data_IF_064368241622
#
_entry.id   IF_064368241622
#
_cell.length_a   1.000
_cell.length_b   1.000
_cell.length_c   1.000
_cell.angle_alpha   90.00
_cell.angle_beta   90.00
_cell.angle_gamma   90.00
#
_symmetry.space_group_name_H-M   'P 1'
#
loop_
_entity.id
_entity.type
_entity.pdbx_description
1 polymer ?
#
# COMPACT_ATOMS: atom_id res chain seq x y z
N UNK A 1 -12.22 -22.24 -0.20
CA UNK A 1 -11.74 -21.59 -1.08
C UNK A 1 -12.23 -20.55 -2.05
N UNK A 2 -14.01 -20.88 -2.43
CA UNK A 2 -14.64 -19.83 -3.24
C UNK A 2 -14.35 -18.57 -2.71
N UNK A 3 -14.83 -18.53 -1.10
CA UNK A 3 -14.48 -17.18 -0.15
C UNK A 3 -12.99 -16.40 -0.24
N UNK A 4 -12.15 -17.24 -0.22
CA UNK A 4 -10.65 -16.60 -0.28
C UNK A 4 -10.34 -16.23 -1.85
N UNK A 5 -10.83 -16.95 -2.78
CA UNK A 5 -10.61 -16.31 -4.37
C UNK A 5 -11.42 -15.13 -4.51
N UNK A 6 -12.69 -14.70 -3.88
CA UNK A 6 -13.86 -13.38 -4.26
C UNK A 6 -12.50 -12.50 -3.06
N UNK A 7 -11.69 -12.43 -2.31
CA UNK A 7 -11.08 -11.45 -1.81
C UNK A 7 -10.05 -11.43 -2.37
N UNK A 8 -9.14 -12.81 -2.92
CA UNK A 8 -8.06 -11.87 -3.82
C UNK A 8 -8.30 -11.23 -4.97
N UNK A 9 -9.75 -11.59 -5.57
CA UNK A 9 -10.19 -11.02 -6.62
C UNK A 9 -9.99 -9.31 -6.37
N UNK A 10 -11.15 -8.66 -5.02
CA UNK A 10 -11.16 -7.33 -4.98
C UNK A 10 -9.96 -6.92 -4.54
N UNK A 11 -9.04 -7.58 -3.87
CA UNK A 11 -7.47 -7.11 -3.47
C UNK A 11 -6.59 -6.82 -4.91
N UNK A 12 -6.69 -7.74 -5.66
CA UNK A 12 -6.57 -7.47 -6.88
C UNK A 12 -6.76 -6.35 -8.29
N UNK A 13 -8.21 -5.90 -7.78
CA UNK A 13 -8.83 -5.39 -8.35
C UNK A 13 -8.04 -3.34 -7.42
N UNK A 14 -8.66 -3.43 -6.34
CA UNK A 14 -7.86 -2.44 -5.37
C UNK A 14 -6.61 -2.32 -5.66
N UNK A 15 -5.48 -3.10 -5.81
CA UNK A 15 -3.95 -2.87 -6.20
C UNK A 15 -3.68 -2.48 -7.49
N UNK A 16 -4.29 -2.46 -8.75
CA UNK A 16 -4.42 -2.29 -9.83
C UNK A 16 -4.58 -0.43 -9.60
N UNK A 17 -5.97 -0.73 -8.92
CA UNK A 17 -6.21 0.51 -9.45
C UNK A 17 -5.44 1.86 -8.34
N UNK A 18 -4.86 1.53 -7.38
CA UNK A 18 -3.79 2.17 -6.69
C UNK A 18 -2.40 2.37 -7.43
N UNK A 19 -2.25 1.58 -8.53
CA UNK A 19 -1.08 2.10 -9.28
C UNK A 19 -1.61 2.69 -10.32
N UNK A 20 -2.53 2.83 -10.63
CA UNK A 20 -3.34 3.42 -11.70
C UNK A 20 -3.71 4.91 -11.53
N UNK A 21 -3.44 5.13 -10.25
CA UNK A 21 -3.15 6.73 -9.48
C UNK A 21 -1.69 7.44 -10.27
N UNK A 22 -1.00 6.67 -9.84
CA UNK A 22 0.67 7.13 -10.26
C UNK A 22 0.94 7.88 -11.38
N UNK A 23 0.62 7.09 -12.47
CA UNK A 23 0.67 8.10 -14.15
C UNK A 23 -0.45 9.55 -14.01
N UNK A 24 -1.37 9.39 -13.43
CA UNK A 24 -2.09 10.68 -13.42
C UNK A 24 -1.74 11.57 -12.45
N UNK A 25 -0.84 11.32 -11.21
CA UNK A 25 -0.15 12.22 -10.37
C UNK A 25 1.12 12.68 -11.46
N UNK A 26 1.63 11.67 -12.24
CA UNK A 26 3.13 12.26 -13.28
C UNK A 26 2.11 13.46 -14.15
N UNK A 27 1.23 13.04 -14.79
CA UNK A 27 0.98 13.81 -16.01
C UNK A 27 0.04 15.32 -15.07
N UNK A 28 -0.57 15.33 -13.91
CA UNK A 28 -0.84 16.23 -13.67
C UNK A 28 0.59 17.39 -13.08
N UNK A 29 1.84 16.72 -12.38
CA UNK A 29 2.47 17.14 -12.26
C UNK A 29 3.90 18.26 -13.65
N UNK A 30 3.49 16.99 -15.00
CA UNK A 30 3.96 17.58 -15.87
C UNK A 30 3.07 18.74 -16.58
N UNK A 31 1.70 18.71 -16.36
CA UNK A 31 0.69 20.11 -16.67
C UNK A 31 1.64 21.23 -15.72
N UNK A 32 1.60 21.12 -14.47
CA UNK A 32 2.06 22.33 -13.88
C UNK A 32 3.60 22.85 -13.90
N UNK A 33 4.61 21.69 -14.73
CA UNK A 33 6.04 22.05 -14.09
C UNK A 33 5.97 21.94 -15.71
N UNK A 34 5.74 21.35 -16.69
CA UNK A 34 6.09 21.69 -18.22
C UNK A 34 6.89 20.49 -18.19
N UNK A 35 7.51 20.00 -17.58
CA UNK A 35 9.18 19.02 -17.34
C UNK A 35 8.64 17.36 -16.93
N UNK A 36 8.81 16.70 -17.92
CA UNK A 36 8.40 15.46 -17.75
C UNK A 36 9.30 14.66 -17.48
N UNK A 37 9.21 13.82 -15.80
CA UNK A 37 10.19 13.37 -15.29
C UNK A 37 9.89 12.42 -14.84
N UNK A 38 9.02 11.34 -15.33
CA UNK A 38 8.09 9.85 -15.21
C UNK A 38 9.22 9.61 -14.11
N UNK A 39 10.66 9.18 -14.46
CA UNK A 39 11.50 8.44 -14.14
C UNK A 39 11.76 8.08 -12.51
N UNK A 40 11.85 10.01 -12.37
CA UNK A 40 12.40 10.11 -10.85
C UNK A 40 11.14 9.93 -9.86
N UNK A 41 9.34 10.28 -10.85
CA UNK A 41 8.63 10.13 -9.55
C UNK A 41 8.31 8.32 -9.24
N UNK A 42 8.45 7.79 -10.45
CA UNK A 42 8.51 6.48 -9.88
C UNK A 42 10.03 5.67 -9.05
N UNK A 43 10.66 6.11 -9.40
CA UNK A 43 11.66 6.05 -8.31
C UNK A 43 11.70 6.30 -6.53
N UNK A 44 11.23 7.71 -6.57
CA UNK A 44 10.56 7.75 -5.70
C UNK A 44 9.34 6.92 -5.10
N UNK A 45 8.64 6.44 -5.65
CA UNK A 45 7.62 5.84 -4.96
C UNK A 45 8.21 4.20 -4.64
N UNK A 46 9.20 3.51 -5.57
CA UNK A 46 9.74 2.43 -5.38
C UNK A 46 10.49 2.46 -4.11
N UNK A 47 11.33 3.60 -3.91
CA UNK A 47 12.48 4.01 -2.72
C UNK A 47 11.43 3.84 -1.70
N UNK A 48 10.18 4.69 -1.53
CA UNK A 48 9.56 4.53 -0.35
C UNK A 48 9.06 2.89 -0.08
N UNK A 49 8.32 2.28 -1.29
CA UNK A 49 8.35 0.68 -0.93
C UNK A 49 9.19 0.09 -0.40
N UNK A 50 10.37 0.11 -0.51
CA UNK A 50 11.64 -0.49 0.06
C UNK A 50 11.82 0.00 1.06
N UNK A 51 11.97 1.17 1.76
CA UNK A 51 11.91 1.42 2.99
C UNK A 51 10.67 0.91 4.20
N UNK A 52 9.40 0.61 3.27
CA UNK A 52 8.32 0.95 3.83
C UNK A 52 8.34 -1.01 4.18
N UNK A 53 8.78 -1.58 3.28
CA UNK A 53 8.94 -3.12 3.73
C UNK A 53 10.15 -3.33 4.80
N UNK A 54 11.07 -2.69 4.42
CA UNK A 54 12.56 -2.81 5.74
C UNK A 54 11.96 -2.51 6.84
N UNK A 55 11.58 -1.22 6.68
CA UNK A 55 10.96 -0.79 8.45
C UNK A 55 9.95 -1.50 9.03
N UNK A 56 8.92 -2.31 8.04
CA UNK A 56 7.88 -3.28 8.51
C UNK A 56 8.66 -4.55 8.89
N UNK A 57 9.30 -5.15 7.86
CA UNK A 57 9.88 -6.33 8.30
C UNK A 57 10.62 -6.56 9.16
N UNK A 58 11.58 -5.71 9.42
CA UNK A 58 12.35 -5.41 10.61
C UNK A 58 11.69 -4.98 12.36
N UNK A 59 10.75 -4.54 12.40
CA UNK A 59 9.97 -3.90 13.61
C UNK A 59 9.16 -5.64 13.56
N UNK A 60 8.31 -6.15 12.58
CA UNK A 60 7.89 -7.47 12.93
C UNK A 60 9.10 -8.52 13.28
N UNK A 61 10.42 -8.55 12.58
CA UNK A 61 11.06 -9.53 13.28
C UNK A 61 11.72 -9.03 14.25
N UNK A 62 11.95 -8.51 14.85
CA UNK A 62 12.27 -7.55 16.27
C UNK A 62 11.38 -7.97 17.35
N UNK A 63 10.03 -7.50 16.85
CA UNK A 63 8.93 -8.29 17.62
C UNK A 63 9.37 -9.73 17.98
N UNK A 64 9.09 -10.61 16.81
CA UNK A 64 8.91 -11.87 16.86
C UNK A 64 10.07 -12.78 17.84
N UNK A 65 11.25 -11.88 17.47
CA UNK A 65 12.58 -12.24 18.13
C UNK A 65 12.71 -11.87 19.86
N UNK A 66 11.84 -10.64 19.90
CA UNK A 66 11.60 -10.55 21.39
C UNK A 66 10.75 -11.27 22.40
N UNK A 67 10.19 -12.06 21.17
CA UNK A 67 8.61 -12.93 21.98
C UNK A 67 9.54 -14.37 22.11
N UNK A 68 10.66 -14.56 21.61
CA UNK A 68 11.12 -15.57 21.75
C UNK A 68 10.58 -16.84 20.45
N UNK A 69 10.38 -16.42 19.37
CA UNK A 69 10.32 -17.31 18.53
C UNK A 69 11.13 -18.24 17.67
N UNK A 70 10.47 -19.83 18.33
CA UNK A 70 11.51 -20.43 17.86
C UNK A 70 11.45 -21.35 16.34
N UNK A 71 11.89 -21.11 15.18
CA UNK A 71 11.26 -21.90 14.02
C UNK A 71 11.79 -23.21 14.42
N UNK A 72 10.57 -23.85 13.81
CA UNK A 72 9.99 -24.91 13.73
C UNK A 72 10.17 -25.77 15.17
N UNK A 73 9.31 -25.12 15.94
CA UNK A 73 9.12 -25.85 17.16
C UNK A 73 7.74 -25.21 17.46
N UNK A 74 6.53 -25.75 18.42
CA UNK A 74 5.55 -25.68 19.10
C UNK A 74 5.03 -24.18 19.61
N UNK A 75 5.03 -23.42 18.97
CA UNK A 75 5.22 -21.72 19.31
C UNK A 75 3.95 -21.47 20.40
N UNK A 76 4.43 -21.01 21.38
CA UNK A 76 3.48 -19.82 22.23
C UNK A 76 2.26 -19.40 21.59
N UNK A 77 1.31 -19.72 22.41
CA UNK A 77 -0.03 -18.81 21.91
C UNK A 77 0.02 -17.34 22.08
N UNK A 78 1.22 -16.71 22.45
CA UNK A 78 1.67 -15.28 22.69
C UNK A 78 1.95 -14.88 21.03
N UNK A 79 2.87 -15.53 21.01
CA UNK A 79 3.69 -15.43 19.15
C UNK A 79 2.82 -15.87 18.15
N UNK A 80 1.68 -16.68 18.53
CA UNK A 80 0.96 -17.08 17.63
C UNK A 80 0.24 -15.86 16.93
N UNK A 81 -0.57 -15.23 17.73
CA UNK A 81 -1.81 -14.04 18.13
C UNK A 81 -0.87 -12.49 17.38
N UNK A 82 0.30 -12.67 18.05
CA UNK A 82 1.28 -10.91 17.40
C UNK A 82 1.37 -11.69 15.43
N UNK A 83 1.40 -13.04 15.37
CA UNK A 83 1.67 -13.44 13.86
C UNK A 83 0.15 -13.18 13.68
N UNK A 84 -1.07 -13.59 13.95
CA UNK A 84 -2.27 -13.15 13.43
C UNK A 84 -2.51 -11.40 13.18
N UNK A 85 -2.12 -10.86 14.51
CA UNK A 85 -2.25 -9.34 14.18
C UNK A 85 -1.33 -8.57 13.71
N UNK A 86 -0.19 -8.69 13.31
CA UNK A 86 1.07 -9.12 12.23
C UNK A 86 0.04 -8.31 11.02
N UNK A 87 -0.37 -9.93 10.41
CA UNK A 87 -0.81 -9.86 9.37
C UNK A 87 -2.16 -9.33 9.01
N UNK A 88 -2.96 -9.65 9.81
CA UNK A 88 -4.38 -8.79 9.45
C UNK A 88 -4.26 -7.51 10.25
N UNK A 89 -4.67 -7.00 11.88
CA UNK A 89 -4.36 -5.38 12.34
C UNK A 89 -3.53 -4.63 11.29
N UNK A 90 -2.21 -4.87 11.34
CA UNK A 90 -1.11 -3.94 10.59
C UNK A 90 -1.66 -3.58 9.25
N UNK A 91 -1.56 -4.85 8.21
CA UNK A 91 -2.07 -4.22 7.13
C UNK A 91 -3.62 -3.95 6.92
N UNK A 92 -4.81 -4.27 7.45
CA UNK A 92 -5.79 -3.98 8.01
C UNK A 92 -6.03 -2.21 8.20
N UNK A 93 -5.83 -1.86 9.44
CA UNK A 93 -4.93 -0.35 9.90
C UNK A 93 -4.71 0.76 8.32
N UNK A 94 -3.65 -0.22 7.73
CA UNK A 94 -3.20 0.86 6.43
C UNK A 94 -4.27 0.31 5.62
N UNK A 95 -5.11 -0.40 5.26
CA UNK A 95 -6.07 -0.21 4.13
C UNK A 95 -7.29 0.52 4.83
N UNK A 96 -7.70 0.63 6.04
CA UNK A 96 -8.46 2.08 6.39
C UNK A 96 -7.73 3.42 6.19
N UNK A 97 -6.99 3.47 6.38
CA UNK A 97 -5.84 4.74 6.30
C UNK A 97 -6.14 5.42 4.76
N UNK A 98 -5.57 3.71 4.29
CA UNK A 98 -5.82 4.42 2.41
C UNK A 98 -7.62 4.58 2.09
N UNK A 99 -8.09 3.77 2.47
CA UNK A 99 -9.69 3.92 1.98
C UNK A 99 -10.08 5.63 2.64
N UNK A 100 -9.48 6.07 4.23
CA UNK A 100 -10.11 7.45 4.41
C UNK A 100 -9.22 8.48 3.36
N UNK A 101 -8.02 7.99 3.25
CA UNK A 101 -6.72 8.84 1.79
C UNK A 101 -8.08 8.92 0.43
N UNK A 102 -8.52 7.86 0.27
CA UNK A 102 -9.00 8.04 -0.93
C UNK A 102 -10.28 8.16 -1.58
N UNK A 103 -11.31 8.44 0.33
CA UNK A 103 -12.17 9.21 0.06
C UNK A 103 -12.32 10.67 0.11
N UNK A 104 -11.00 11.42 0.84
CA UNK A 104 -10.49 12.64 0.84
C UNK A 104 -9.94 12.64 -0.54
N UNK A 105 -9.18 12.20 -1.40
CA UNK A 105 -9.08 12.05 -2.80
C UNK A 105 -9.90 11.62 -3.62
N UNK A 106 -11.42 12.20 -3.39
CA UNK A 106 -12.37 12.66 -4.43
C UNK A 106 -11.54 12.92 -5.42
N UNK A 107 -11.12 12.47 -6.69
CA UNK A 107 -10.52 12.70 -7.20
C UNK A 107 -11.22 13.87 -7.90
N UNK A 108 -10.38 15.35 -8.32
CA UNK A 108 -11.08 16.41 -8.69
C UNK A 108 -11.00 16.28 -10.12
N UNK A 109 -12.97 15.41 -10.38
CA UNK A 109 -13.23 15.64 -11.64
C UNK A 109 -13.47 16.59 -12.43
N UNK A 110 -13.26 17.78 -11.11
CA UNK A 110 -13.49 19.48 -11.82
C UNK A 110 -12.37 19.59 -12.53
N UNK A 111 -11.04 18.71 -12.76
CA UNK A 111 -9.82 19.25 -13.10
C UNK A 111 -9.31 18.27 -14.45
N UNK A 112 -9.89 17.05 -14.42
CA UNK A 112 -10.06 16.31 -15.44
C UNK A 112 -11.08 16.59 -16.61
N UNK A 113 -12.04 17.24 -16.45
CA UNK A 113 -12.79 18.05 -17.39
C UNK A 113 -12.85 19.40 -18.02
N UNK A 114 -11.76 19.90 -17.10
CA UNK A 114 -10.98 21.13 -17.81
C UNK A 114 -10.07 21.22 -18.58
N UNK A 115 -8.42 19.98 -18.85
CA UNK A 115 -8.24 20.04 -19.81
C UNK A 115 -8.44 19.32 -20.96
N UNK A 116 -9.61 19.03 -21.59
CA UNK A 116 -10.29 18.47 -22.32
C UNK A 116 -11.21 19.65 -22.99
N UNK A 117 -11.02 20.53 -22.87
CA UNK A 117 -12.44 21.40 -22.99
C UNK A 117 -11.44 23.05 -23.53
N UNK A 118 -10.57 23.22 -23.25
CA UNK A 118 -9.78 24.61 -23.69
C UNK A 118 -9.02 24.00 -24.69
#
# INVERSE_FOLDING_TARGET
>A
YALSGLTQFFFSGFNTAIYAIIPDCVEYGEWKTGLRNDGFQYAFISLGNKIGMAVGTALLAGLLGKYGYIANQTQNAIVLSIMKHAFTTIPGALWIVTAVVLFFYRLNKKRYNRLWRN
#
